data_IF_162402412704
#
_entry.id   IF_162402412704
#
_cell.length_a   1.000
_cell.length_b   1.000
_cell.length_c   1.000
_cell.angle_alpha   90.00
_cell.angle_beta   90.00
_cell.angle_gamma   90.00
#
_symmetry.space_group_name_H-M   'P 1'
#
loop_
_entity.id
_entity.type
_entity.pdbx_description
1 polymer ?
#
# COMPACT_ATOMS: atom_id res chain seq x y z
N UNK A 1 24.75 -3.36 19.92
CA UNK A 1 24.23 -4.77 20.65
C UNK A 1 23.24 -4.52 19.71
N UNK A 2 22.92 -5.55 18.84
CA UNK A 2 21.70 -6.43 17.78
C UNK A 2 20.53 -6.46 18.79
N UNK A 3 19.56 -5.73 18.53
CA UNK A 3 18.39 -6.63 19.02
C UNK A 3 17.96 -7.27 18.10
N UNK A 4 17.03 -8.66 18.34
CA UNK A 4 17.23 -9.50 17.66
C UNK A 4 15.53 -9.22 17.61
N UNK A 5 15.30 -9.07 16.36
CA UNK A 5 13.64 -8.74 16.30
C UNK A 5 12.92 -9.79 16.00
N UNK A 6 11.88 -10.02 17.14
CA UNK A 6 10.80 -10.82 17.49
C UNK A 6 9.55 -11.22 16.59
N UNK A 7 9.37 -9.65 15.73
CA UNK A 7 8.38 -10.09 15.00
C UNK A 7 8.45 -8.96 13.67
N UNK A 8 8.76 -9.48 12.48
CA UNK A 8 9.45 -8.23 11.30
C UNK A 8 7.93 -7.30 11.01
N UNK A 9 6.54 -7.90 11.48
CA UNK A 9 5.36 -7.31 10.58
C UNK A 9 5.21 -5.92 10.79
N UNK A 10 5.34 -5.45 12.27
CA UNK A 10 5.23 -3.76 12.62
C UNK A 10 6.45 -3.05 11.93
N UNK A 11 7.29 -3.87 11.31
CA UNK A 11 8.54 -2.87 11.09
C UNK A 11 8.36 -2.85 9.57
N UNK A 12 7.83 -3.52 8.81
CA UNK A 12 7.13 -3.35 7.72
C UNK A 12 6.20 -2.59 7.26
N UNK A 13 4.94 -2.65 8.04
CA UNK A 13 4.25 -0.92 8.41
C UNK A 13 4.81 -0.61 8.58
N UNK A 14 5.62 0.13 9.23
CA UNK A 14 6.01 1.70 9.55
C UNK A 14 7.32 1.73 8.27
N UNK A 15 7.89 0.90 8.02
CA UNK A 15 8.99 1.29 7.03
C UNK A 15 7.76 1.57 5.60
N UNK A 16 7.23 1.53 5.19
CA UNK A 16 6.26 1.59 4.25
C UNK A 16 5.47 3.09 4.70
N UNK A 17 4.55 3.02 5.78
CA UNK A 17 4.39 4.34 6.00
C UNK A 17 5.02 5.09 5.82
N UNK A 18 6.54 5.07 6.76
CA UNK A 18 7.13 6.49 6.69
C UNK A 18 7.39 6.76 4.80
N UNK A 19 7.32 5.58 3.93
CA UNK A 19 8.01 6.31 2.75
C UNK A 19 6.64 6.53 1.68
N UNK A 20 5.53 6.08 2.13
CA UNK A 20 4.37 6.78 1.54
C UNK A 20 4.15 8.22 2.64
N UNK A 21 4.60 8.57 3.11
CA UNK A 21 3.96 9.95 3.94
C UNK A 21 5.11 10.86 3.36
N UNK A 22 6.78 10.22 2.88
CA UNK A 22 7.13 11.25 2.48
C UNK A 22 7.11 11.62 0.85
N UNK A 23 6.34 10.52 0.32
CA UNK A 23 6.01 10.24 -1.25
C UNK A 23 4.67 11.41 -1.27
N UNK A 24 4.05 11.39 -0.31
CA UNK A 24 3.26 12.10 -0.30
C UNK A 24 3.16 13.72 0.17
N UNK A 25 4.50 14.05 0.34
CA UNK A 25 4.76 15.41 0.96
C UNK A 25 4.62 15.81 2.53
N UNK A 26 3.91 14.59 3.13
CA UNK A 26 3.32 14.60 4.54
C UNK A 26 4.38 15.14 5.42
N UNK A 27 4.42 16.50 5.75
CA UNK A 27 6.00 17.05 6.78
C UNK A 27 5.06 16.79 8.10
N UNK A 28 3.88 16.82 8.41
CA UNK A 28 3.41 16.47 10.03
C UNK A 28 2.83 15.19 9.98
N UNK A 29 3.35 14.47 10.18
CA UNK A 29 2.80 13.01 10.40
C UNK A 29 2.93 12.76 11.74
N UNK A 30 1.92 12.87 12.59
CA UNK A 30 1.31 12.56 13.86
C UNK A 30 0.75 11.02 13.56
N UNK A 31 1.77 10.03 13.87
CA UNK A 31 1.16 8.72 14.02
C UNK A 31 0.31 7.94 15.36
N UNK A 32 -0.32 9.40 15.35
CA UNK A 32 -1.36 8.69 16.86
C UNK A 32 -2.51 9.61 16.70
N UNK A 33 -3.30 9.32 15.52
CA UNK A 33 -4.93 9.95 15.79
C UNK A 33 -5.88 9.11 15.07
N UNK A 34 -6.99 8.66 15.87
CA UNK A 34 -8.06 7.40 15.95
C UNK A 34 -8.72 7.89 14.32
N UNK A 35 -8.06 8.22 13.43
CA UNK A 35 -8.66 8.08 11.78
C UNK A 35 -7.79 8.10 10.60
N UNK A 36 -6.31 6.69 10.99
CA UNK A 36 -5.98 6.23 9.81
C UNK A 36 -4.78 7.11 10.02
N UNK A 37 -3.74 5.65 8.81
CA UNK A 37 -2.12 6.28 8.90
C UNK A 37 -1.46 7.36 8.83
N UNK A 38 -2.14 8.23 7.42
CA UNK A 38 -1.30 9.28 6.76
C UNK A 38 -2.18 10.38 6.30
N UNK A 39 -2.10 11.59 6.88
CA UNK A 39 -2.92 12.72 6.05
C UNK A 39 -2.47 13.50 5.11
N UNK A 40 -3.31 13.77 3.98
CA UNK A 40 -2.75 14.85 3.08
C UNK A 40 -3.42 16.25 3.61
N UNK A 41 -2.40 17.20 3.58
CA UNK A 41 -2.46 18.53 3.51
C UNK A 41 -3.01 19.48 2.36
N UNK A 42 -4.08 19.69 2.45
CA UNK A 42 -5.09 19.53 1.11
C UNK A 42 -6.49 19.89 1.24
N UNK A 43 -6.91 20.58 0.77
CA UNK A 43 -8.68 20.52 0.70
C UNK A 43 -8.80 19.79 -0.62
N UNK A 44 -9.01 18.62 -0.44
CA UNK A 44 -9.20 17.66 0.41
C UNK A 44 -8.89 16.84 1.01
N UNK A 45 -9.88 16.97 2.72
CA UNK A 45 -8.78 15.72 3.92
C UNK A 45 -8.87 14.35 2.99
N UNK A 46 -7.57 13.38 2.48
CA UNK A 46 -7.69 12.68 1.86
C UNK A 46 -7.16 11.47 2.94
N UNK A 47 -7.29 10.81 3.83
CA UNK A 47 -7.20 9.61 4.67
C UNK A 47 -6.27 8.30 3.62
N UNK A 48 -4.97 8.46 3.98
CA UNK A 48 -4.13 7.07 4.04
C UNK A 48 -3.91 5.98 4.37
N UNK A 49 -4.29 4.68 4.36
CA UNK A 49 -4.04 3.68 4.94
C UNK A 49 -2.92 2.42 4.27
N UNK A 50 -1.95 2.19 4.87
CA UNK A 50 -0.80 1.43 4.19
C UNK A 50 -0.82 0.13 4.14
N UNK A 51 -0.90 -0.85 3.50
CA UNK A 51 -0.95 -2.14 3.28
C UNK A 51 -0.13 -2.86 2.80
N UNK A 52 1.26 -3.48 3.29
CA UNK A 52 1.94 -4.12 2.78
C UNK A 52 1.17 -5.76 2.36
N UNK A 53 1.65 -6.19 1.05
CA UNK A 53 1.43 -7.67 0.59
C UNK A 53 2.26 -8.72 1.31
N UNK A 54 1.37 -10.02 1.59
CA UNK A 54 2.02 -11.10 1.93
C UNK A 54 3.53 -11.36 0.93
N UNK A 55 3.77 -13.15 0.61
CA UNK A 55 4.82 -13.71 0.07
C UNK A 55 4.13 -13.59 -1.14
N UNK A 56 2.67 -13.88 -0.79
CA UNK A 56 1.84 -14.83 -2.15
C UNK A 56 1.37 -13.45 -2.91
N UNK A 57 1.64 -12.24 -2.83
CA UNK A 57 1.32 -11.11 -3.14
C UNK A 57 -0.22 -11.05 -2.67
N UNK A 58 -0.62 -11.32 -1.67
CA UNK A 58 -2.14 -11.10 -0.84
C UNK A 58 -2.25 -9.48 0.10
N UNK A 59 -3.33 -8.68 0.14
CA UNK A 59 -3.44 -7.91 0.83
C UNK A 59 -4.65 -8.03 1.63
N UNK A 60 -4.57 -8.18 2.75
CA UNK A 60 -5.57 -8.26 3.70
C UNK A 60 -5.90 -6.96 4.51
N UNK A 61 -7.40 -6.83 4.26
CA UNK A 61 -7.78 -5.78 4.84
C UNK A 61 -9.07 -5.92 5.79
N UNK A 62 -9.15 -5.43 6.87
CA UNK A 62 -9.82 -6.43 8.37
C UNK A 62 -11.23 -5.17 8.16
N UNK A 63 -12.53 -6.24 8.18
CA UNK A 63 -13.79 -5.59 8.17
C UNK A 63 -13.86 -4.22 9.07
N UNK A 64 -13.25 -4.67 10.18
CA UNK A 64 -12.94 -2.99 11.30
C UNK A 64 -12.68 -2.06 10.47
N UNK A 65 -11.24 -2.41 10.52
CA UNK A 65 -10.23 -1.38 8.90
C UNK A 65 -11.61 -0.49 8.16
N UNK A 66 -11.81 -1.70 7.10
CA UNK A 66 -12.43 -1.07 5.93
C UNK A 66 -14.04 -0.50 6.43
N UNK A 67 -14.74 -0.81 7.41
CA UNK A 67 -16.15 -0.25 7.91
C UNK A 67 -15.58 1.36 8.67
N UNK A 68 -14.58 1.23 8.90
CA UNK A 68 -14.41 2.65 9.98
C UNK A 68 -13.88 3.44 8.46
N UNK A 69 -13.35 3.28 7.94
CA UNK A 69 -13.16 4.42 6.96
C UNK A 69 -14.18 4.52 5.86
N UNK A 70 -15.25 3.93 5.76
CA UNK A 70 -16.66 3.89 4.64
C UNK A 70 -17.56 4.80 5.95
N UNK A 71 -17.40 4.78 7.34
CA UNK A 71 -17.78 5.31 8.26
C UNK A 71 -17.46 6.68 8.26
N UNK A 72 -16.09 6.97 7.96
CA UNK A 72 -15.76 8.28 8.28
C UNK A 72 -15.45 9.14 7.06
N UNK A 73 -15.79 8.55 5.70
CA UNK A 73 -16.13 8.82 4.07
C UNK A 73 -17.55 9.84 4.40
N UNK A 74 -17.95 9.23 5.31
CA UNK A 74 -19.48 9.72 6.02
C UNK A 74 -19.27 11.87 6.22
N UNK A 75 -18.66 12.42 5.62
CA UNK A 75 -18.37 13.70 6.35
C UNK A 75 -17.30 14.15 7.95
N UNK A 76 -16.38 14.74 7.97
CA UNK A 76 -15.52 15.44 6.78
C UNK A 76 -14.77 15.09 5.73
N UNK A 77 -14.96 14.16 5.91
CA UNK A 77 -13.31 13.78 4.68
C UNK A 77 -14.30 13.50 3.17
N UNK A 78 -14.06 14.51 2.04
CA UNK A 78 -13.76 13.96 0.91
C UNK A 78 -13.49 12.37 0.06
N UNK A 79 -12.48 11.74 0.80
CA UNK A 79 -12.80 10.35 0.26
C UNK A 79 -11.58 9.73 1.12
N UNK A 80 -11.23 8.62 1.11
CA UNK A 80 -10.27 7.79 1.90
C UNK A 80 -9.63 6.82 0.96
N UNK A 81 -8.45 7.03 0.97
CA UNK A 81 -7.54 6.10 -0.07
C UNK A 81 -6.59 4.85 0.51
N UNK A 82 -6.86 3.74 0.04
CA UNK A 82 -5.67 2.67 0.60
C UNK A 82 -4.35 2.87 -0.49
N UNK A 83 -3.35 3.03 0.14
CA UNK A 83 -2.18 2.20 -0.37
C UNK A 83 -1.51 1.19 -0.04
N UNK A 84 -2.24 0.17 -1.26
CA UNK A 84 -1.78 -1.01 -0.65
C UNK A 84 0.01 -1.10 -1.96
N UNK A 85 1.04 -1.85 -0.67
CA UNK A 85 2.00 -1.99 -1.04
C UNK A 85 2.59 -3.39 -1.45
N UNK A 86 3.22 -3.82 -2.98
CA UNK A 86 3.89 -4.86 -3.32
C UNK A 86 5.11 -4.97 -2.86
N UNK A 87 5.64 -5.77 -2.73
CA UNK A 87 6.99 -6.52 -2.68
C UNK A 87 7.00 -7.52 -2.72
N UNK A 88 8.80 -7.96 -3.61
CA UNK A 88 8.78 -9.47 -3.92
C UNK A 88 9.81 -10.28 -2.85
N UNK A 89 9.20 -10.94 -2.13
CA UNK A 89 9.54 -11.72 -1.43
C UNK A 89 9.83 -13.03 -1.40
N UNK A 90 10.92 -13.23 -2.93
CA UNK A 90 10.99 -14.93 -3.31
C UNK A 90 11.55 -15.66 -2.14
N UNK A 91 11.42 -17.33 -2.17
CA UNK A 91 11.78 -17.82 -1.39
C UNK A 91 13.27 -17.95 -1.61
N UNK A 92 14.51 -18.27 -1.11
CA UNK A 92 15.73 -18.11 -1.14
C UNK A 92 16.05 -19.97 -1.28
N UNK A 93 17.24 -20.34 -1.49
CA UNK A 93 17.37 -21.95 -1.60
C UNK A 93 17.12 -22.25 -0.44
N UNK A 94 16.89 -23.65 -0.78
CA UNK A 94 16.44 -25.03 0.51
C UNK A 94 17.71 -24.39 1.58
N UNK A 95 17.36 -24.55 2.97
CA UNK A 95 18.00 -24.84 4.08
C UNK A 95 19.00 -26.49 3.85
N UNK A 96 20.08 -26.47 4.81
CA UNK A 96 20.15 -27.94 4.88
C UNK A 96 18.96 -29.13 5.68
N UNK A 97 17.79 -28.04 6.30
CA UNK A 97 16.37 -28.82 7.03
C UNK A 97 15.77 -29.07 5.69
N UNK A 98 15.93 -28.77 4.12
CA UNK A 98 15.00 -28.79 2.95
C UNK A 98 13.78 -27.70 2.96
N UNK A 99 13.90 -27.05 4.24
CA UNK A 99 12.77 -25.70 4.26
C UNK A 99 13.22 -24.75 3.55
N UNK A 100 12.42 -23.80 2.58
CA UNK A 100 12.89 -22.66 2.18
C UNK A 100 12.28 -22.03 3.02
N UNK A 101 13.38 -20.96 3.41
CA UNK A 101 13.25 -19.62 4.17
C UNK A 101 13.03 -18.30 2.98
N UNK A 102 11.87 -17.64 3.22
CA UNK A 102 11.43 -16.55 2.21
C UNK A 102 13.25 -15.68 2.29
N UNK A 103 13.44 -14.60 1.46
CA UNK A 103 14.56 -13.87 1.57
C UNK A 103 14.57 -12.84 2.79
N UNK A 104 13.46 -12.20 2.57
CA UNK A 104 13.43 -11.73 4.25
C UNK A 104 13.47 -11.89 5.51
N UNK A 105 12.81 -13.28 5.41
CA UNK A 105 13.39 -13.79 6.71
C UNK A 105 14.66 -14.13 7.03
N UNK A 106 15.48 -14.12 6.01
CA UNK A 106 17.20 -14.26 6.16
C UNK A 106 17.83 -13.05 6.77
N UNK A 107 16.91 -11.43 6.73
CA UNK A 107 17.53 -10.35 7.40
C UNK A 107 17.12 -10.82 8.83
N UNK A 108 18.48 -9.86 9.64
CA UNK A 108 18.71 -9.74 11.02
C UNK A 108 18.64 -8.75 11.68
N UNK A 109 19.11 -7.86 10.97
CA UNK A 109 18.80 -6.34 11.27
C UNK A 109 17.54 -5.34 10.91
N UNK A 110 17.59 -4.40 11.68
CA UNK A 110 16.51 -3.40 11.00
C UNK A 110 16.54 -3.31 9.45
N UNK A 111 17.95 -2.89 9.56
CA UNK A 111 18.62 -2.17 8.35
C UNK A 111 18.45 -3.29 7.04
N UNK A 112 18.87 -4.45 7.60
CA UNK A 112 19.03 -5.29 6.53
C UNK A 112 17.11 -5.57 5.61
N UNK A 113 16.44 -5.27 6.55
CA UNK A 113 14.69 -5.52 6.57
C UNK A 113 14.43 -4.36 5.47
N UNK A 114 14.84 -2.89 6.15
CA UNK A 114 14.69 -1.78 5.35
C UNK A 114 15.65 -1.74 4.06
N UNK A 115 16.85 -2.07 3.56
CA UNK A 115 17.24 -2.10 2.41
C UNK A 115 16.59 -3.31 1.73
N UNK A 116 16.11 -4.38 2.46
CA UNK A 116 15.75 -5.40 1.68
C UNK A 116 14.18 -5.34 0.80
N UNK A 117 13.39 -4.08 1.77
CA UNK A 117 11.63 -3.80 1.52
C UNK A 117 11.98 -2.65 0.06
N UNK A 118 13.17 -1.87 0.34
CA UNK A 118 13.22 -0.61 -0.51
C UNK A 118 13.97 -1.16 -2.05
N UNK A 119 14.54 -2.80 -2.11
CA UNK A 119 15.47 -3.17 -3.45
C UNK A 119 14.25 -3.91 -4.00
N UNK A 120 13.19 -4.64 -2.77
CA UNK A 120 12.18 -5.65 -3.60
C UNK A 120 10.73 -4.71 -3.51
N UNK A 121 10.40 -3.57 -3.51
CA UNK A 121 9.11 -2.93 -3.90
C UNK A 121 9.19 -2.96 -5.03
N UNK A 122 7.90 -3.26 -5.46
CA UNK A 122 7.56 -3.32 -7.15
C UNK A 122 5.93 -2.60 -7.67
N UNK A 123 5.11 -2.14 -6.30
CA UNK A 123 4.54 -2.33 -7.31
C UNK A 123 3.51 -1.10 -6.06
N UNK A 124 2.96 0.04 -6.14
CA UNK A 124 1.57 0.85 -5.28
C UNK A 124 0.49 0.79 -5.85
N UNK A 125 -0.60 0.64 -4.95
CA UNK A 125 -1.73 0.80 -5.63
C UNK A 125 -2.46 1.78 -4.65
N UNK A 126 -3.29 2.95 -5.51
CA UNK A 126 -3.93 3.56 -4.72
C UNK A 126 -5.29 3.91 -5.32
N UNK A 127 -6.38 2.79 -4.18
CA UNK A 127 -7.52 2.46 -4.72
C UNK A 127 -8.74 3.35 -3.55
N UNK A 128 -9.40 3.74 -4.02
CA UNK A 128 -10.72 4.36 -3.37
C UNK A 128 -11.21 3.63 -2.32
N UNK A 129 -11.79 3.42 -1.21
CA UNK A 129 -12.29 3.10 -0.29
C UNK A 129 -13.68 2.39 -0.95
N UNK A 130 -14.62 2.87 -1.55
CA UNK A 130 -15.47 2.87 -2.04
C UNK A 130 -15.33 1.06 -3.04
N UNK A 131 -14.52 0.99 -3.69
CA UNK A 131 -14.12 0.11 -4.80
C UNK A 131 -13.98 -0.88 -3.68
N UNK A 132 -12.94 -0.88 -2.48
CA UNK A 132 -13.08 -2.11 -1.25
C UNK A 132 -14.34 -2.63 -1.03
N UNK A 133 -15.34 -1.40 -0.59
CA UNK A 133 -16.39 -2.09 -0.49
C UNK A 133 -17.31 -2.98 -1.41
N UNK A 134 -16.99 -2.34 -2.77
CA UNK A 134 -17.79 -3.17 -3.73
C UNK A 134 -17.35 -4.63 -3.81
N UNK A 135 -15.70 -4.57 -3.71
CA UNK A 135 -15.10 -5.71 -3.78
C UNK A 135 -15.56 -6.71 -2.51
N UNK A 136 -15.54 -5.88 -1.31
CA UNK A 136 -16.52 -7.10 0.06
C UNK A 136 -17.86 -7.21 -0.42
N UNK A 137 -18.31 -6.34 -0.90
CA UNK A 137 -20.08 -7.54 -1.45
C UNK A 137 -19.78 -8.13 -1.83
N UNK A 138 -19.05 -8.18 -3.58
CA UNK A 138 -19.39 -9.40 -3.85
C UNK A 138 -18.44 -10.17 -3.79
N UNK A 139 -17.33 -10.31 -2.98
CA UNK A 139 -16.54 -11.52 -2.35
C UNK A 139 -16.84 -11.79 -1.31
N UNK A 140 -17.20 -11.27 -0.17
CA UNK A 140 -17.24 -11.48 0.80
C UNK A 140 -15.91 -11.13 1.88
N UNK A 141 -16.20 -11.55 2.73
CA UNK A 141 -15.23 -11.93 3.90
C UNK A 141 -14.61 -13.10 4.30
N UNK A 142 -13.15 -13.62 4.69
CA UNK A 142 -12.80 -14.55 5.02
C UNK A 142 -12.17 -14.41 6.01
N UNK A 143 -12.49 -15.62 7.28
CA UNK A 143 -11.67 -15.23 8.74
C UNK A 143 -10.66 -16.88 8.07
N UNK A 144 -9.53 -16.71 9.42
CA UNK A 144 -8.51 -17.53 9.51
C UNK A 144 -7.02 -16.74 8.46
N UNK A 145 -7.38 -15.76 7.73
CA UNK A 145 -6.48 -15.23 6.60
C UNK A 145 -5.23 -14.56 7.36
N UNK A 146 -5.49 -13.97 8.66
CA UNK A 146 -4.44 -13.10 9.81
C UNK A 146 -3.63 -13.87 10.76
N UNK A 147 -2.09 -13.64 10.56
CA UNK A 147 -1.80 -15.05 11.34
C UNK A 147 -1.21 -14.79 12.76
N UNK A 148 -2.14 -13.55 13.44
CA UNK A 148 -1.89 -13.23 14.92
C UNK A 148 -2.92 -12.54 15.30
N UNK A 149 -4.54 -12.87 14.37
CA UNK A 149 -6.26 -12.47 14.93
C UNK A 149 -6.93 -13.40 13.77
N UNK A 150 -6.99 -14.95 13.41
CA UNK A 150 -7.09 -15.33 13.14
C UNK A 150 -9.26 -15.39 13.19
N UNK A 151 -9.55 -14.51 14.44
CA UNK A 151 -10.93 -14.48 14.01
C UNK A 151 -11.48 -13.51 13.08
N UNK A 152 -10.68 -13.30 12.68
CA UNK A 152 -10.90 -11.45 11.97
C UNK A 152 -11.42 -11.28 11.10
N UNK A 153 -12.61 -11.08 10.40
CA UNK A 153 -13.01 -11.36 8.76
C UNK A 153 -11.95 -10.10 8.22
N UNK A 154 -11.79 -10.83 6.75
CA UNK A 154 -10.57 -9.83 5.60
C UNK A 154 -11.22 -10.05 4.78
N UNK A 155 -11.22 -8.51 3.78
CA UNK A 155 -10.93 -8.89 1.98
C UNK A 155 -9.63 -8.98 2.20
N UNK A 156 -9.80 -10.02 1.10
CA UNK A 156 -8.16 -10.43 0.58
C UNK A 156 -8.22 -10.27 -0.89
N UNK A 157 -7.16 -9.02 -1.10
CA UNK A 157 -7.45 -8.84 -2.77
C UNK A 157 -5.94 -9.34 -3.16
N UNK A 158 -6.39 -9.90 -4.27
CA UNK A 158 -5.12 -10.97 -4.72
C UNK A 158 -4.45 -10.27 -6.09
N UNK A 159 -2.99 -10.32 -6.42
CA UNK A 159 -2.58 -9.66 -7.36
C UNK A 159 -2.95 -9.98 -8.92
N UNK A 160 -3.72 -11.14 -9.30
CA UNK A 160 -4.33 -11.28 -10.30
C UNK A 160 -5.57 -10.62 -10.32
N UNK A 161 -6.83 -10.24 -9.72
CA UNK A 161 -7.67 -9.57 -9.55
C UNK A 161 -6.87 -8.20 -9.56
N UNK A 162 -6.11 -7.32 -9.07
CA UNK A 162 -5.27 -6.57 -9.78
C UNK A 162 -5.08 -5.90 -11.11
N UNK A 163 -4.34 -7.28 -11.66
CA UNK A 163 -4.08 -6.97 -13.03
C UNK A 163 -5.70 -7.05 -14.02
N UNK A 164 -6.26 -8.04 -13.61
CA UNK A 164 -7.78 -7.44 -14.21
C UNK A 164 -8.49 -6.58 -14.20
N UNK A 165 -8.14 -5.75 -13.37
CA UNK A 165 -8.37 -4.43 -12.99
C UNK A 165 -8.23 -3.37 -13.92
N UNK A 166 -6.53 -3.69 -13.56
CA UNK A 166 -5.97 -2.66 -14.72
C UNK A 166 -6.06 -2.99 -16.19
N UNK A 167 -6.28 -4.59 -16.50
CA UNK A 167 -6.07 -4.83 -17.94
C UNK A 167 -7.35 -4.79 -18.87
N UNK A 168 -8.48 -5.09 -17.70
CA UNK A 168 -10.18 -4.93 -18.26
C UNK A 168 -10.71 -4.21 -17.22
N UNK A 169 -10.59 -2.56 -17.09
CA UNK A 169 -10.67 -1.87 -16.14
C UNK A 169 -12.65 -1.91 -16.36
N UNK A 170 -13.29 -1.79 -17.65
CA UNK A 170 -14.74 -1.90 -18.18
C UNK A 170 -15.25 -2.92 -17.38
N UNK A 171 -14.85 -4.07 -17.59
CA UNK A 171 -15.37 -5.70 -17.53
C UNK A 171 -15.33 -5.82 -15.71
N UNK A 172 -14.19 -5.15 -15.28
CA UNK A 172 -14.45 -5.70 -13.86
C UNK A 172 -14.54 -5.05 -13.14
N UNK A 173 -15.22 -3.70 -13.62
CA UNK A 173 -15.91 -2.45 -12.46
C UNK A 173 -17.01 -3.29 -12.86
N UNK A 174 -17.89 -3.07 -13.70
CA UNK A 174 -18.51 -3.48 -14.32
C UNK A 174 -19.56 -4.84 -13.39
N UNK A 175 -18.66 -5.60 -13.38
CA UNK A 175 -18.65 -7.00 -13.00
C UNK A 175 -19.06 -6.57 -10.83
N UNK A 176 -18.23 -5.71 -10.68
CA UNK A 176 -18.85 -5.15 -9.25
C UNK A 176 -20.01 -3.92 -9.17
N UNK A 177 -20.33 -3.93 -10.22
CA UNK A 177 -21.58 -2.89 -10.17
C UNK A 177 -21.17 -1.87 -9.88
N UNK A 178 -20.17 -1.26 -10.46
CA UNK A 178 -19.24 0.08 -10.77
C UNK A 178 -19.88 0.88 -11.85
N UNK A 179 -20.24 2.30 -12.12
CA UNK A 179 -20.56 2.11 -13.83
C UNK A 179 -19.09 2.90 -14.11
N UNK A 180 -18.47 2.22 -14.93
CA UNK A 180 -16.90 2.51 -15.46
C UNK A 180 -16.49 3.96 -15.98
N UNK A 181 -17.43 4.54 -16.06
CA UNK A 181 -17.45 5.98 -16.15
C UNK A 181 -17.01 6.63 -15.20
N UNK A 182 -17.55 6.51 -13.92
CA UNK A 182 -17.06 7.28 -12.86
C UNK A 182 -15.95 6.65 -12.23
N UNK A 183 -15.65 6.09 -12.58
CA UNK A 183 -13.63 5.73 -12.47
C UNK A 183 -12.58 6.50 -13.35
N UNK A 184 -11.49 6.56 -12.92
CA UNK A 184 -10.48 6.42 -13.93
C UNK A 184 -9.09 5.47 -13.51
N UNK A 185 -8.85 4.27 -14.19
CA UNK A 185 -8.11 3.40 -14.26
C UNK A 185 -6.49 3.24 -14.51
N UNK A 186 -5.74 3.90 -13.72
CA UNK A 186 -3.73 4.83 -14.75
C UNK A 186 -2.92 3.83 -14.11
N UNK A 187 -1.92 3.54 -14.79
CA UNK A 187 -0.97 2.81 -14.84
C UNK A 187 -0.11 3.56 -15.09
N UNK A 188 1.14 3.68 -14.31
CA UNK A 188 2.46 4.10 -14.28
C UNK A 188 3.81 3.61 -13.64
N UNK A 189 4.98 3.77 -14.84
CA UNK A 189 6.18 2.77 -14.06
C UNK A 189 6.79 4.11 -13.91
N UNK A 190 6.71 4.09 -12.47
CA UNK A 190 8.10 5.68 -11.82
C UNK A 190 9.53 4.86 -11.18
N UNK A 191 10.42 5.49 -11.16
CA UNK A 191 11.74 5.39 -10.62
C UNK A 191 11.94 5.99 -9.02
N UNK A 192 11.58 5.18 -8.38
CA UNK A 192 11.35 6.49 -7.12
C UNK A 192 12.54 5.97 -6.55
N UNK A 193 13.08 7.42 -6.08
CA UNK A 193 14.71 7.43 -5.53
C UNK A 193 14.23 7.20 -3.83
N UNK A 194 14.70 5.99 -3.23
CA UNK A 194 14.65 6.07 -2.09
C UNK A 194 15.93 6.09 -1.50
N UNK A 195 16.17 6.95 -0.24
CA UNK A 195 17.31 7.40 0.36
C UNK A 195 16.99 6.79 1.64
N UNK A 196 18.47 5.99 1.83
CA UNK A 196 18.34 5.13 3.06
C UNK A 196 19.35 5.33 4.41
N UNK A 197 19.91 7.09 4.33
CA UNK A 197 20.70 7.46 4.85
C UNK A 197 21.94 7.05 4.66
N UNK A 198 22.93 7.03 5.60
CA UNK A 198 24.36 6.33 5.40
C UNK A 198 24.93 5.42 4.54
N UNK A 199 23.26 4.59 4.41
CA UNK A 199 23.53 3.12 3.80
C UNK A 199 23.16 3.36 2.26
N UNK A 200 22.80 4.59 1.33
CA UNK A 200 23.11 4.95 0.17
C UNK A 200 21.50 4.93 -0.25
N UNK A 201 21.55 5.53 -1.61
CA UNK A 201 20.30 5.72 -2.11
C UNK A 201 19.93 4.12 -3.31
N UNK A 202 18.58 3.93 -3.45
CA UNK A 202 18.15 2.76 -4.10
C UNK A 202 16.70 3.73 -5.00
N UNK A 203 17.58 2.49 -6.15
CA UNK A 203 15.95 3.61 -6.95
C UNK A 203 15.38 2.56 -7.92
N UNK A 204 14.41 1.72 -7.30
CA UNK A 204 13.64 0.65 -7.33
C UNK A 204 12.66 1.34 -8.49
N UNK A 205 12.34 1.32 -9.73
CA UNK A 205 11.77 0.95 -10.86
C UNK A 205 10.02 0.42 -10.27
N UNK A 206 9.05 1.30 -10.03
CA UNK A 206 7.70 0.86 -9.31
C UNK A 206 6.34 0.91 -10.03
N UNK A 207 5.81 -0.24 -10.47
CA UNK A 207 4.47 0.23 -10.92
C UNK A 207 3.29 1.24 -10.42
N UNK A 208 2.98 1.92 -10.01
CA UNK A 208 1.87 3.07 -9.53
C UNK A 208 0.71 2.84 -10.22
N UNK A 209 -0.29 2.45 -9.48
CA UNK A 209 -1.95 1.90 -10.32
C UNK A 209 -2.64 2.79 -9.47
N UNK A 210 -3.59 3.67 -10.01
CA UNK A 210 -4.77 4.55 -9.22
C UNK A 210 -5.77 3.65 -9.63
N UNK A 211 -6.41 3.77 -8.90
CA UNK A 211 -7.59 3.34 -9.19
C UNK A 211 -9.07 4.22 -7.96
N UNK A 212 -9.42 5.09 -8.96
CA UNK A 212 -9.76 6.29 -7.63
C UNK A 212 -11.08 6.89 -8.80
N UNK A 213 -12.60 7.41 -7.94
CA UNK A 213 -13.48 8.12 -8.53
C UNK A 213 -12.87 8.79 -9.32
N UNK A 214 -13.24 9.67 -10.72
CA UNK A 214 -13.28 10.76 -11.27
C UNK A 214 -13.61 12.05 -10.80
N UNK A 215 -14.23 12.30 -9.43
CA UNK A 215 -14.58 13.27 -8.76
C UNK A 215 -13.63 13.86 -7.94
N UNK A 216 -12.00 12.87 -8.07
CA UNK A 216 -10.98 12.92 -6.72
C UNK A 216 -9.87 12.86 -7.58
N UNK A 217 -9.95 12.82 -9.28
CA UNK A 217 -8.96 12.86 -9.96
C UNK A 217 -7.52 14.11 -9.75
N UNK A 218 -8.62 15.31 -9.07
CA UNK A 218 -8.21 16.94 -9.50
C UNK A 218 -6.85 16.66 -8.22
N UNK A 219 -7.22 16.30 -7.28
CA UNK A 219 -7.33 16.28 -5.91
C UNK A 219 -5.74 14.81 -5.72
N UNK A 220 -6.01 14.07 -6.27
CA UNK A 220 -5.24 12.85 -6.10
C UNK A 220 -3.44 13.25 -7.04
N UNK A 221 -4.13 13.59 -8.11
CA UNK A 221 -3.22 14.14 -9.18
C UNK A 221 -2.33 14.94 -9.19
N UNK A 222 -2.99 15.83 -8.39
CA UNK A 222 -2.78 17.49 -8.05
C UNK A 222 -1.71 17.33 -6.44
N UNK A 223 -1.77 16.60 -5.86
CA UNK A 223 -1.10 16.26 -4.75
C UNK A 223 -0.16 14.75 -4.96
N UNK A 224 0.24 14.08 -6.25
CA UNK A 224 1.05 13.53 -6.95
C UNK A 224 2.17 14.44 -7.29
N UNK A 225 1.58 15.21 -8.87
CA UNK A 225 2.28 16.07 -9.54
C UNK A 225 2.85 16.91 -8.76
N UNK A 226 2.10 17.72 -7.50
CA UNK A 226 2.36 18.80 -7.09
C UNK A 226 4.04 18.05 -5.97
N UNK A 227 3.50 16.65 -5.74
CA UNK A 227 5.23 16.24 -4.69
C UNK A 227 5.92 16.36 -5.00
N UNK A 228 7.34 16.87 -4.68
CA UNK A 228 8.53 17.26 -5.17
C UNK A 228 9.45 15.76 -5.62
N UNK A 229 8.74 15.06 -5.89
CA UNK A 229 8.88 13.98 -6.02
C UNK A 229 9.06 13.48 -7.85
N UNK A 230 8.27 14.10 -8.55
CA UNK A 230 7.79 14.15 -9.68
C UNK A 230 9.39 14.40 -11.06
N UNK A 231 9.68 15.42 -9.94
CA UNK A 231 10.95 15.74 -10.99
C UNK A 231 12.37 15.66 -10.07
N UNK A 232 12.98 14.46 -10.64
CA UNK A 232 14.14 13.97 -10.24
C UNK A 232 15.20 14.79 -9.12
N UNK A 233 14.84 15.95 -8.74
CA UNK A 233 15.69 16.49 -7.90
C UNK A 233 15.48 17.36 -6.53
N UNK A 234 15.76 16.43 -5.47
CA UNK A 234 15.72 17.46 -4.75
C UNK A 234 17.32 16.81 -3.66
N UNK A 235 18.14 16.66 -4.15
CA UNK A 235 19.19 17.02 -2.89
C UNK A 235 18.91 18.00 -1.93
N UNK A 236 19.05 17.43 -0.45
CA UNK A 236 19.38 18.48 0.50
C UNK A 236 19.94 17.35 1.93
N UNK A 237 20.80 17.82 2.05
CA UNK A 237 22.16 17.80 3.80
C UNK A 237 21.97 16.92 4.92
#
# INVERSE_FOLDING_TARGET
>A
MTKKVSSKTPLIGKFFERRIATLLGLSDWQSEDVRGDLRLNGRPLIVVEVKASDNNHHFRISFPQLKRYLEVERFPLNGCIYCLIGYRNRQGKATSSGKRKSLLAKCKTLQDIEIFLAKNMDSIYLLDVCLLEAISIQHGFVKGTMPFQPDLETVVLKRNWLQELINYPQETLSGLGLNHRSWQIKQQQMNMSLNLGLFGRVSPEIKVVYAVRRKFIKDVRGTIENSKLLTPTLVLS
#
